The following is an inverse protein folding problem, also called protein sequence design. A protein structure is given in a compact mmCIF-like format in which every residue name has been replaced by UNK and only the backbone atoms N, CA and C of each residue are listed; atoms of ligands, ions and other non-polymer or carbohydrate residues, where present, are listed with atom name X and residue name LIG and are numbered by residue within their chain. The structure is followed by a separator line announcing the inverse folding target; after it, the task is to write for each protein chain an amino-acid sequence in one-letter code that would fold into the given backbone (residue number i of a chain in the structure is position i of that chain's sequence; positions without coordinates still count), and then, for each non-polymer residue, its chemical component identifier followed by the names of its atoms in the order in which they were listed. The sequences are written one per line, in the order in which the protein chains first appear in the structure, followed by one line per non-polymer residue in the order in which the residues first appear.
data_IF_572076308815
#
_entry.id   IF_572076308815
#
_cell.length_a   1.000
_cell.length_b   1.000
_cell.length_c   1.000
_cell.angle_alpha   90.00
_cell.angle_beta   90.00
_cell.angle_gamma   90.00
#
_symmetry.space_group_name_H-M   'P 1'
#
loop_
_entity.id
_entity.type
_entity.pdbx_description
1 polymer ?
#
# COMPACT_ATOMS: atom_id res chain seq x y z
N UNK A 1 14.14 11.92 -11.41
CA UNK A 1 12.76 11.42 -11.81
C UNK A 1 12.97 9.81 -12.23
N UNK A 2 11.93 8.54 -11.87
CA UNK A 2 11.91 7.63 -12.27
C UNK A 2 11.14 7.57 -13.67
N UNK A 3 11.28 6.97 -14.29
CA UNK A 3 11.23 6.54 -15.45
C UNK A 3 9.51 5.73 -15.70
N UNK A 4 10.41 4.51 -14.94
CA UNK A 4 9.00 3.54 -14.47
C UNK A 4 8.72 3.11 -13.19
N UNK A 5 7.68 2.19 -12.59
CA UNK A 5 7.47 2.67 -11.27
C UNK A 5 8.18 0.87 -11.14
N UNK A 6 9.34 0.40 -11.93
CA UNK A 6 9.97 -0.38 -11.54
C UNK A 6 11.59 -0.12 -11.03
N UNK A 7 11.43 1.32 -11.04
CA UNK A 7 12.55 2.03 -10.41
C UNK A 7 12.75 2.43 -9.16
N UNK A 8 11.21 2.07 -8.52
CA UNK A 8 11.31 2.73 -7.03
C UNK A 8 11.38 1.35 -5.90
N UNK A 9 12.03 0.00 -6.50
CA UNK A 9 12.78 -0.84 -5.62
C UNK A 9 13.86 -0.14 -5.27
N UNK A 10 14.49 0.22 -6.27
CA UNK A 10 16.12 0.77 -6.34
C UNK A 10 16.19 2.14 -5.49
N UNK A 11 15.25 3.23 -5.34
CA UNK A 11 14.57 4.17 -4.39
C UNK A 11 14.64 3.70 -2.78
N UNK A 12 13.85 2.57 -2.81
CA UNK A 12 13.24 1.88 -1.70
C UNK A 12 15.03 1.50 -0.97
N UNK A 13 15.88 0.85 -2.13
CA UNK A 13 17.03 0.35 -1.46
C UNK A 13 18.36 1.54 -0.75
N UNK A 14 18.08 2.64 -1.36
CA UNK A 14 18.98 3.83 -1.43
C UNK A 14 18.31 4.04 -0.10
N UNK A 15 17.63 3.99 0.56
CA UNK A 15 17.40 4.10 2.07
C UNK A 15 17.53 3.68 3.51
N UNK A 16 17.93 2.34 2.80
CA UNK A 16 18.36 1.29 4.03
C UNK A 16 17.47 0.85 4.76
N UNK A 17 17.86 1.55 6.21
CA UNK A 17 17.50 1.64 7.55
C UNK A 17 16.11 1.41 7.98
N UNK A 18 16.08 3.16 6.77
CA UNK A 18 14.51 3.50 7.32
C UNK A 18 13.14 2.72 7.38
N UNK A 19 12.44 3.27 8.21
CA UNK A 19 11.24 2.15 8.43
C UNK A 19 10.63 3.21 7.33
N UNK A 20 10.38 1.87 6.51
CA UNK A 20 9.10 2.24 5.71
C UNK A 20 7.62 2.28 5.83
N UNK A 21 7.43 1.05 6.01
CA UNK A 21 5.73 0.37 6.85
C UNK A 21 6.23 0.16 8.37
N UNK A 22 4.78 -0.05 8.83
CA UNK A 22 4.51 0.05 10.14
C UNK A 22 3.19 -0.78 9.87
N UNK A 23 2.60 -2.13 10.72
CA UNK A 23 1.42 -2.99 10.42
C UNK A 23 1.37 -3.72 11.57
N UNK A 24 -0.11 -3.61 12.09
CA UNK A 24 -0.19 -4.91 13.00
C UNK A 24 -0.71 -6.59 12.32
N UNK A 25 -0.14 -7.82 12.54
CA UNK A 25 -0.55 -8.61 12.38
C UNK A 25 -1.02 -9.09 14.03
N UNK A 26 -2.49 -9.55 13.90
CA UNK A 26 -2.95 -9.81 16.01
C UNK A 26 -2.78 -9.07 17.05
N UNK A 27 -1.31 -9.46 17.89
CA UNK A 27 -0.91 -8.68 18.65
C UNK A 27 0.38 -7.73 18.39
N UNK A 28 0.91 -8.42 17.35
CA UNK A 28 2.34 -8.23 16.95
C UNK A 28 2.37 -6.68 15.92
N UNK A 29 3.14 -6.23 16.33
CA UNK A 29 3.44 -4.86 15.39
C UNK A 29 5.17 -5.27 14.65
N UNK A 30 4.49 -5.42 13.18
CA UNK A 30 5.41 -5.45 11.94
C UNK A 30 6.33 -4.07 11.56
N UNK A 31 7.70 -3.74 11.83
CA UNK A 31 8.43 -2.77 11.14
C UNK A 31 9.16 -3.20 10.00
N UNK A 32 8.96 -2.71 8.89
CA UNK A 32 9.69 -3.05 7.60
C UNK A 32 10.62 -2.02 7.34
N UNK A 33 12.00 -2.16 6.71
CA UNK A 33 12.60 -0.93 6.53
C UNK A 33 12.56 -1.09 4.96
N UNK A 34 12.92 0.21 4.54
CA UNK A 34 12.45 0.13 2.94
C UNK A 34 13.55 -0.73 1.97
N UNK A 35 14.86 -0.90 2.68
CA UNK A 35 15.74 -2.50 2.06
C UNK A 35 14.88 -3.88 2.38
N UNK A 36 14.54 -4.09 3.38
CA UNK A 36 13.75 -5.24 3.27
C UNK A 36 12.67 -5.50 2.31
N UNK A 37 12.15 -3.91 2.14
CA UNK A 37 11.09 -3.92 1.28
C UNK A 37 11.07 -3.93 0.02
N UNK A 38 12.37 -3.34 -0.39
CA UNK A 38 13.08 -3.66 -1.72
C UNK A 38 13.86 -5.27 -2.32
N UNK A 39 14.06 -5.69 -1.05
CA UNK A 39 14.83 -6.98 -0.79
C UNK A 39 13.38 -8.43 -1.14
N UNK A 40 12.22 -7.81 -0.70
CA UNK A 40 11.31 -8.50 -0.63
C UNK A 40 10.48 -8.33 -2.55
N UNK A 41 10.78 -7.31 -2.91
CA UNK A 41 10.39 -6.85 -4.74
C UNK A 41 10.97 -7.68 -5.55
N UNK A 42 12.43 -7.52 -5.03
CA UNK A 42 13.42 -8.34 -5.90
C UNK A 42 13.29 -9.85 -6.05
N UNK A 43 12.74 -10.44 -4.69
CA UNK A 43 12.69 -11.52 -4.53
C UNK A 43 11.45 -11.92 -5.23
N UNK A 44 10.44 -11.68 -5.12
CA UNK A 44 8.98 -11.72 -5.68
C UNK A 44 9.04 -11.56 -7.52
N UNK A 45 10.05 -10.86 -7.80
CA UNK A 45 9.88 -10.30 -9.50
C UNK A 45 10.64 -11.93 -9.61
N UNK A 46 11.39 -12.71 -9.07
CA UNK A 46 12.31 -13.59 -9.27
C UNK A 46 11.14 -14.86 -9.37
N UNK A 47 10.54 -15.07 -7.91
CA UNK A 47 9.30 -15.89 -7.89
C UNK A 47 8.37 -15.76 -9.13
N UNK A 48 7.72 -14.47 -10.02
CA UNK A 48 7.18 -14.69 -11.06
C UNK A 48 7.81 -14.77 -12.22
N UNK A 49 9.35 -14.46 -12.21
CA UNK A 49 10.23 -15.27 -13.67
C UNK A 49 10.08 -16.84 -13.21
N UNK A 50 10.40 -17.24 -12.20
CA UNK A 50 10.48 -18.52 -11.97
C UNK A 50 9.08 -19.56 -12.43
N UNK A 51 8.04 -18.95 -12.35
CA UNK A 51 6.48 -19.40 -12.62
C UNK A 51 6.45 -18.86 -14.19
N UNK A 52 7.12 -18.54 -15.11
CA UNK A 52 7.04 -17.86 -16.15
C UNK A 52 5.98 -16.80 -15.83
N UNK A 53 5.66 -16.06 -15.52
CA UNK A 53 4.98 -14.98 -15.52
C UNK A 53 5.83 -13.54 -15.89
N UNK A 54 5.43 -12.79 -16.88
CA UNK A 54 6.35 -12.00 -17.35
C UNK A 54 5.38 -10.46 -17.67
N UNK A 55 6.14 -9.95 -18.60
CA UNK A 55 5.25 -9.26 -19.19
C UNK A 55 4.53 -8.68 -19.84
N UNK A 56 2.80 -8.13 -19.51
CA UNK A 56 1.82 -8.25 -19.96
C UNK A 56 1.10 -9.01 -19.06
N UNK A 57 1.57 -9.88 -18.04
CA UNK A 57 0.47 -11.05 -17.32
C UNK A 57 -0.01 -10.35 -15.92
N UNK A 58 -1.16 -10.83 -15.60
CA UNK A 58 -2.09 -10.37 -14.83
C UNK A 58 -1.47 -10.95 -13.35
N UNK A 59 -1.16 -10.33 -12.14
CA UNK A 59 -1.45 -10.44 -10.72
C UNK A 59 -1.83 -9.92 -10.42
N UNK A 60 -3.10 -10.71 -9.62
CA UNK A 60 -4.51 -10.17 -8.61
C UNK A 60 -3.74 -10.21 -7.00
N UNK A 61 -3.56 -9.03 -6.59
CA UNK A 61 -3.55 -8.30 -4.88
C UNK A 61 -4.57 -8.29 -4.25
N UNK A 62 -4.93 -9.25 -3.70
CA UNK A 62 -6.12 -8.99 -2.95
C UNK A 62 -5.91 -9.62 -1.32
N UNK A 63 -6.32 -8.39 -0.89
CA UNK A 63 -5.48 -8.70 0.47
C UNK A 63 -5.88 -7.30 1.90
N UNK A 64 -5.05 -7.52 2.57
CA UNK A 64 -5.09 -5.74 3.72
C UNK A 64 -3.68 -5.37 3.33
N UNK A 65 -3.92 -3.86 3.80
CA UNK A 65 -2.94 -3.42 3.56
C UNK A 65 -1.69 -3.43 4.32
N UNK A 66 -0.48 -4.09 3.72
CA UNK A 66 0.73 -4.97 4.74
C UNK A 66 2.38 -4.24 3.90
N UNK A 67 2.70 -4.22 4.27
CA UNK A 67 4.47 -4.36 3.43
C UNK A 67 4.47 -5.47 2.20
N UNK A 68 4.09 -6.74 2.88
CA UNK A 68 4.27 -8.01 1.96
C UNK A 68 3.22 -7.47 0.67
N UNK A 69 1.86 -6.58 0.49
CA UNK A 69 0.98 -6.02 -0.35
C UNK A 69 2.25 -5.09 -1.29
N UNK A 70 2.90 -4.18 -0.93
CA UNK A 70 3.39 -3.37 -1.64
C UNK A 70 4.95 -4.13 -2.01
N UNK A 71 5.78 -4.83 -1.88
CA UNK A 71 6.65 -5.37 -2.09
C UNK A 71 6.53 -6.69 -3.02
N UNK A 72 4.82 -7.05 -2.95
CA UNK A 72 4.55 -7.60 -4.10
C UNK A 72 4.23 -6.93 -5.62
N UNK A 73 3.51 -5.86 -5.00
CA UNK A 73 3.43 -4.89 -6.05
C UNK A 73 4.55 -4.46 -7.03
N UNK A 74 5.44 -3.71 -6.25
CA UNK A 74 6.69 -3.69 -6.53
C UNK A 74 7.53 -4.65 -7.67
N UNK A 75 7.25 -5.59 -7.11
CA UNK A 75 8.18 -7.11 -7.98
C UNK A 75 7.08 -7.32 -9.19
N UNK A 76 5.74 -7.05 -9.51
CA UNK A 76 4.96 -6.93 -10.40
C UNK A 76 6.00 -5.89 -11.83
N UNK A 77 6.03 -4.43 -11.12
CA UNK A 77 6.51 -3.57 -11.49
C UNK A 77 7.40 -4.20 -12.06
N UNK A 78 8.43 -4.70 -11.99
CA UNK A 78 9.85 -5.18 -12.09
C UNK A 78 9.92 -6.13 -12.97
N UNK A 79 8.73 -6.69 -13.12
CA UNK A 79 8.45 -8.30 -13.95
C UNK A 79 8.07 -7.72 -15.26
N UNK A 80 7.41 -6.54 -14.75
CA UNK A 80 6.66 -5.70 -16.25
C UNK A 80 5.21 -6.41 -16.21
N UNK A 81 4.46 -7.17 -15.04
CA UNK A 81 3.53 -8.04 -14.90
C UNK A 81 2.20 -6.89 -14.50
N UNK A 82 1.14 -7.21 -14.96
CA UNK A 82 0.43 -5.93 -14.32
C UNK A 82 -0.34 -6.25 -13.08
N UNK A 83 -0.09 -5.35 -12.27
CA UNK A 83 -0.72 -5.37 -11.00
C UNK A 83 -2.59 -5.42 -11.23
N UNK A 84 -3.30 -6.23 -10.27
CA UNK A 84 -4.73 -6.32 -10.34
C UNK A 84 -5.19 -5.92 -8.77
N UNK A 85 -5.34 -4.98 -8.39
CA UNK A 85 -5.25 -4.48 -6.74
C UNK A 85 -7.21 -5.03 -6.94
N UNK A 86 -7.15 -5.65 -5.50
CA UNK A 86 -8.66 -6.20 -5.27
C UNK A 86 -8.39 -5.54 -3.64
N UNK A 87 -10.19 -4.84 -3.49
CA UNK A 87 -10.04 -4.35 -2.06
C UNK A 87 -10.50 -5.98 -1.30
N UNK A 88 -10.11 -5.53 0.03
CA UNK A 88 -10.03 -7.21 1.37
C UNK A 88 -11.47 -7.57 0.88
N UNK A 89 -12.53 -5.93 0.90
CA UNK A 89 -14.05 -6.49 1.73
C UNK A 89 -14.68 -6.64 -0.04
N UNK A 90 -14.36 -6.72 -0.99
CA UNK A 90 -14.50 -6.95 -1.96
C UNK A 90 -15.30 -8.84 -1.75
N UNK A 91 -16.73 -8.62 -2.62
CA UNK A 91 -16.94 -9.67 -2.91
C UNK A 91 -16.53 -11.19 -3.29
N UNK A 92 -16.53 -12.49 -3.09
CA UNK A 92 -15.91 -12.95 -2.98
C UNK A 92 -15.92 -13.78 -4.61
N UNK A 93 -17.32 -13.55 -4.83
CA UNK A 93 -17.30 -14.00 -6.57
C UNK A 93 -17.39 -12.85 -7.29
N UNK A 94 -17.63 -11.68 -6.51
CA UNK A 94 -16.75 -10.34 -7.93
C UNK A 94 -15.41 -10.88 -7.77
N UNK A 95 -14.07 -11.07 -7.14
CA UNK A 95 -12.86 -10.76 -7.09
C UNK A 95 -12.79 -12.09 -8.22
N UNK A 96 -13.54 -13.34 -8.23
CA UNK A 96 -13.17 -14.52 -8.77
C UNK A 96 -13.54 -14.50 -10.48
N UNK A 97 -14.88 -13.41 -10.37
CA UNK A 97 -14.96 -12.88 -11.97
C UNK A 97 -13.83 -11.95 -12.35
N UNK A 98 -13.63 -11.46 -11.56
CA UNK A 98 -12.66 -10.43 -11.96
C UNK A 98 -11.44 -10.82 -12.53
N UNK A 99 -10.76 -12.05 -11.27
CA UNK A 99 -9.58 -13.10 -11.93
C UNK A 99 -9.95 -13.78 -13.01
N UNK A 100 -10.97 -13.85 -13.44
CA UNK A 100 -11.06 -14.79 -14.39
C UNK A 100 -10.87 -13.89 -15.94
N UNK A 101 -11.70 -12.66 -15.66
CA UNK A 101 -11.72 -11.80 -16.90
C UNK A 101 -10.42 -10.69 -17.56
N UNK A 102 -9.43 -11.03 -16.25
CA UNK A 102 -8.42 -10.72 -16.33
C UNK A 102 -7.53 -11.77 -16.65
N UNK A 103 -7.65 -13.06 -16.92
CA UNK A 103 -6.85 -14.63 -16.76
C UNK A 103 -6.04 -13.75 -16.25
N UNK A 104 -5.99 -13.71 -14.59
CA UNK A 104 -5.36 -14.06 -13.64
C UNK A 104 -4.20 -15.46 -13.39
N UNK A 105 -2.79 -15.04 -13.93
CA UNK A 105 -1.61 -16.12 -13.84
C UNK A 105 -1.78 -16.40 -12.26
N UNK A 106 -1.52 -15.49 -11.14
CA UNK A 106 -1.48 -15.53 -9.95
C UNK A 106 -1.98 -14.94 -8.98
N UNK A 107 -2.53 -15.16 -7.87
CA UNK A 107 -3.55 -14.66 -6.78
C UNK A 107 -2.22 -14.47 -5.69
N UNK A 108 -1.82 -13.08 -5.12
CA UNK A 108 -1.48 -13.06 -4.18
C UNK A 108 -2.35 -12.42 -3.04
N UNK A 109 -2.95 -12.98 -2.01
CA UNK A 109 -3.50 -12.66 -1.07
C UNK A 109 -3.37 -12.87 0.26
N UNK A 110 -4.57 -12.21 1.00
CA UNK A 110 -4.31 -12.45 2.60
C UNK A 110 -4.77 -14.03 3.18
N UNK A 111 -4.25 -14.77 3.82
CA UNK A 111 -4.40 -16.36 3.95
C UNK A 111 -5.99 -16.70 5.04
N UNK A 112 -6.65 -15.53 5.23
CA UNK A 112 -8.17 -15.51 5.28
C UNK A 112 -9.27 -15.53 3.97
N UNK A 113 -8.64 -15.59 2.55
CA UNK A 113 -8.47 -15.59 1.52
C UNK A 113 -8.78 -16.43 0.43
N UNK A 114 -7.33 -17.52 0.97
CA UNK A 114 -7.62 -18.39 0.05
C UNK A 114 -8.38 -19.76 -0.17
N UNK A 115 -9.60 -19.81 0.60
CA UNK A 115 -10.35 -20.92 0.70
C UNK A 115 -11.16 -20.37 -0.38
N UNK A 116 -11.40 -18.96 -1.02
CA UNK A 116 -12.05 -18.67 -2.14
C UNK A 116 -11.59 -18.56 -3.31
N UNK A 117 -10.48 -18.77 -3.28
CA UNK A 117 -9.25 -19.29 -5.04
C UNK A 117 -9.42 -20.54 -5.41
N UNK A 118 -10.16 -20.63 -6.56
CA UNK A 118 -10.46 -21.88 -6.93
C UNK A 118 -9.43 -21.66 -8.21
N UNK A 119 -9.21 -23.20 -8.87
CA UNK A 119 -8.42 -23.43 -10.01
C UNK A 119 -7.17 -22.56 -10.23
N UNK A 120 -6.45 -21.70 -9.34
CA UNK A 120 -5.55 -21.02 -9.86
C UNK A 120 -4.37 -20.99 -8.55
N UNK A 121 -3.46 -20.83 -8.85
CA UNK A 121 -1.67 -20.59 -8.75
C UNK A 121 -2.38 -19.68 -7.18
N UNK A 122 -2.03 -19.57 -6.27
CA UNK A 122 -1.90 -18.09 -4.97
C UNK A 122 -0.68 -18.46 -3.99
N UNK A 123 -0.62 -17.36 -3.46
CA UNK A 123 0.51 -17.44 -2.32
C UNK A 123 0.12 -16.47 -1.35
N UNK A 124 0.24 -16.52 -0.29
CA UNK A 124 -0.40 -15.69 1.50
C UNK A 124 0.29 -14.46 1.22
N UNK A 125 0.05 -13.10 1.28
CA UNK A 125 0.66 -12.22 2.05
C UNK A 125 1.42 -12.41 3.33
N UNK A 126 0.91 -12.87 4.02
CA UNK A 126 1.52 -13.25 5.42
C UNK A 126 2.80 -14.19 5.89
N UNK A 127 2.56 -14.98 4.23
CA UNK A 127 3.79 -15.87 4.40
C UNK A 127 4.93 -15.41 3.08
N UNK A 128 4.50 -14.25 2.32
CA UNK A 128 4.62 -14.15 1.28
C UNK A 128 6.90 -14.23 1.29
N UNK A 129 7.25 -13.21 2.51
CA UNK A 129 8.64 -13.59 2.82
C UNK A 129 9.38 -14.71 2.97
N UNK A 130 8.73 -15.81 3.52
CA UNK A 130 9.22 -17.00 3.27
C UNK A 130 9.19 -17.90 2.50
N UNK A 131 8.00 -17.84 1.74
CA UNK A 131 7.50 -18.14 0.37
C UNK A 131 8.30 -18.18 -0.91
N UNK A 132 9.25 -16.84 -1.13
CA UNK A 132 10.49 -16.61 -1.90
C UNK A 132 11.62 -16.12 -1.43
N UNK A 133 11.93 -17.02 -0.19
CA UNK A 133 12.96 -16.73 0.49
C UNK A 133 14.54 -17.49 -0.37
N UNK A 134 13.97 -18.01 -0.96
CA UNK A 134 14.83 -19.12 -1.52
C UNK A 134 14.95 -18.00 -2.65
N UNK A 135 14.65 -16.85 -2.97
CA UNK A 135 15.34 -16.50 -4.43
C UNK A 135 16.51 -15.36 -3.55
N UNK A 136 17.31 -15.21 -4.64
CA UNK A 136 18.50 -13.84 -4.32
C UNK A 136 17.60 -12.36 -4.32
N UNK A 137 17.73 -11.67 -3.45
CA UNK A 137 17.52 -10.41 -2.47
C UNK A 137 18.59 -9.18 -3.59
N UNK A 138 19.31 -9.97 -4.27
CA UNK A 138 20.09 -8.63 -5.00
C UNK A 138 19.13 -8.04 -6.19
N UNK A 139 19.33 -7.16 -5.91
CA UNK A 139 18.64 -6.52 -7.39
C UNK A 139 18.44 -6.87 -8.58
N UNK A 140 17.29 -6.74 -9.11
CA UNK A 140 16.80 -7.10 -10.13
C UNK A 140 16.58 -6.49 -11.28
N UNK A 141 17.20 -6.82 -12.41
CA UNK A 141 16.94 -6.16 -13.77
C UNK A 141 15.50 -5.68 -14.27
N UNK A 142 15.07 -4.42 -14.31
CA UNK A 142 13.57 -4.38 -15.14
C UNK A 142 13.13 -5.05 -16.67
N UNK A 143 11.88 -5.68 -16.42
CA UNK A 143 12.01 -6.08 -17.92
C UNK A 143 11.98 -5.60 -18.90
N UNK A 144 12.82 -4.75 -19.53
CA UNK A 144 12.44 -3.47 -20.78
C UNK A 144 11.36 -3.38 -20.55
N UNK A 145 10.86 -1.90 -19.30
CA UNK A 145 9.66 -1.78 -18.94
C UNK A 145 9.39 -0.49 -19.47
N UNK A 146 8.89 0.13 -20.45
CA UNK A 146 8.51 1.82 -20.35
C UNK A 146 7.32 2.75 -19.75
N UNK A 147 6.96 3.79 -20.08
CA UNK A 147 6.49 4.57 -19.56
C UNK A 147 4.59 4.16 -20.17
N UNK A 148 4.31 3.44 -21.13
CA UNK A 148 3.56 3.34 -21.79
C UNK A 148 2.80 1.86 -21.55
N UNK A 149 3.76 0.80 -21.12
CA UNK A 149 3.25 -0.31 -20.70
C UNK A 149 2.29 -0.28 -19.44
N UNK A 150 1.35 -1.09 -19.71
CA UNK A 150 0.53 -1.26 -18.30
C UNK A 150 1.08 -1.89 -17.22
N UNK A 151 0.59 -1.03 -16.05
CA UNK A 151 1.15 -1.30 -14.87
C UNK A 151 -0.02 -1.90 -14.06
N UNK A 152 -0.31 -1.66 -14.14
CA UNK A 152 -2.24 -2.19 -12.93
C UNK A 152 -3.60 -2.45 -13.91
N UNK A 153 -4.76 -2.56 -13.35
CA UNK A 153 -6.06 -2.56 -14.11
C UNK A 153 -6.63 -2.41 -12.53
N UNK A 154 -7.34 -1.42 -12.72
CA UNK A 154 -7.80 -1.10 -11.13
C UNK A 154 -9.53 -1.14 -11.45
N UNK A 155 -10.04 -2.05 -10.69
CA UNK A 155 -11.83 -2.39 -11.08
C UNK A 155 -12.59 -1.16 -10.08
N UNK A 156 -13.51 -0.57 -10.43
CA UNK A 156 -14.63 0.22 -9.63
C UNK A 156 -15.51 -0.56 -9.50
N UNK A 157 -15.84 -0.52 -8.45
CA UNK A 157 -17.11 -1.01 -8.23
C UNK A 157 -18.36 -0.27 -8.29
N UNK A 158 -18.50 -0.48 -9.68
CA UNK A 158 -19.97 0.08 -10.62
C UNK A 158 -20.88 -0.51 -10.07
N UNK A 159 -22.38 0.97 -10.35
CA UNK A 159 -23.32 0.59 -9.88
C UNK A 159 -23.76 -0.74 -10.91
N UNK A 160 -23.38 -0.65 -11.87
CA UNK A 160 -24.03 -2.21 -13.21
C UNK A 160 -22.86 -3.33 -12.82
N UNK A 161 -23.66 -4.50 -12.88
CA UNK A 161 -23.42 -5.91 -12.82
C UNK A 161 -22.44 -6.57 -13.28
N UNK A 162 -21.69 -5.94 -14.25
CA UNK A 162 -20.33 -6.20 -14.90
C UNK A 162 -19.34 -5.52 -14.13
N UNK A 163 -18.32 -5.90 -13.84
CA UNK A 163 -17.13 -5.30 -13.52
C UNK A 163 -16.36 -4.36 -14.47
N UNK A 164 -15.89 -3.08 -14.54
CA UNK A 164 -15.23 -2.33 -15.32
C UNK A 164 -13.88 -2.23 -14.84
N UNK A 165 -12.48 -2.70 -15.94
CA UNK A 165 -11.47 -2.60 -15.39
C UNK A 165 -10.64 -1.16 -16.00
N UNK A 166 -10.12 -0.60 -15.35
CA UNK A 166 -9.51 1.04 -16.09
C UNK A 166 -7.88 0.38 -15.58
N UNK A 167 -7.36 0.71 -17.32
CA UNK A 167 -6.08 -0.14 -17.33
C UNK A 167 -4.78 1.31 -16.74
N UNK A 168 -4.50 1.34 -16.50
CA UNK A 168 -3.29 2.64 -15.94
C UNK A 168 -1.95 1.94 -16.36
N UNK A 169 -1.35 2.89 -16.93
CA UNK A 169 -0.15 2.48 -17.30
C UNK A 169 1.03 3.02 -16.30
N UNK A 170 2.60 2.86 -16.37
CA UNK A 170 3.43 3.08 -15.85
C UNK A 170 3.46 4.93 -15.83
N UNK A 171 3.43 5.74 -17.53
CA UNK A 171 3.09 7.06 -17.27
C UNK A 171 2.15 7.60 -16.54
N UNK A 172 0.90 6.74 -17.03
CA UNK A 172 -0.16 8.16 -16.08
C UNK A 172 -0.23 7.64 -15.02
N UNK A 173 0.39 6.78 -14.04
CA UNK A 173 0.52 6.68 -12.77
C UNK A 173 1.56 8.08 -12.12
N UNK A 174 2.82 7.99 -12.73
CA UNK A 174 3.59 8.90 -12.65
C UNK A 174 3.59 10.39 -12.71
N UNK A 175 2.18 10.58 -14.02
CA UNK A 175 2.16 12.00 -14.20
C UNK A 175 1.24 12.79 -13.08
N UNK A 176 1.15 11.84 -12.35
CA UNK A 176 0.39 12.18 -10.28
C UNK A 176 1.69 12.60 -9.40
N UNK A 177 2.14 11.93 -9.86
CA UNK A 177 3.81 11.79 -8.88
C UNK A 177 4.70 12.74 -9.45
N UNK A 178 4.78 13.30 -10.60
CA UNK A 178 5.63 14.03 -11.08
C UNK A 178 6.09 15.48 -10.93
N UNK A 179 4.75 15.74 -10.60
CA UNK A 179 4.79 17.46 -10.40
C UNK A 179 5.02 17.32 -8.78
N UNK A 180 5.04 16.41 -7.87
CA UNK A 180 4.77 16.56 -6.20
C UNK A 180 6.49 16.43 -6.14
N UNK A 181 7.30 15.64 -7.42
CA UNK A 181 9.00 15.43 -6.92
C UNK A 181 9.26 16.36 -7.36
N UNK A 182 8.96 17.97 -8.61
CA UNK A 182 9.57 18.60 -8.44
C UNK A 182 9.49 19.95 -8.31
N UNK A 183 8.19 19.61 -6.87
CA UNK A 183 7.86 20.98 -5.76
C UNK A 183 8.57 20.17 -5.15
N UNK A 184 8.97 19.43 -4.50
CA UNK A 184 9.52 18.97 -3.42
C UNK A 184 10.81 19.46 -2.88
N UNK A 185 11.57 19.42 -3.96
CA UNK A 185 13.12 20.12 -3.14
C UNK A 185 13.04 21.61 -2.49
N UNK A 186 11.95 22.19 -2.76
CA UNK A 186 11.86 23.90 -2.34
C UNK A 186 11.27 23.34 -0.77
N UNK A 187 11.10 22.38 -0.59
CA UNK A 187 10.60 21.93 1.35
C UNK A 187 11.50 21.10 1.66
N UNK A 188 12.48 20.60 1.05
CA UNK A 188 13.63 19.78 1.57
C UNK A 188 14.01 20.11 2.96
N UNK A 189 14.41 21.46 3.39
CA UNK A 189 14.77 22.39 4.48
C UNK A 189 13.86 21.87 5.50
N UNK A 190 12.78 22.60 5.69
CA UNK A 190 11.43 22.09 6.66
C UNK A 190 11.22 20.75 6.99
N UNK A 191 11.52 20.43 5.65
CA UNK A 191 11.07 18.71 6.16
C UNK A 191 11.95 17.93 6.89
N UNK A 192 13.48 18.32 6.94
CA UNK A 192 14.13 17.53 7.64
C UNK A 192 14.06 17.99 8.98
N UNK A 193 13.70 19.06 9.89
CA UNK A 193 12.77 18.95 11.23
C UNK A 193 11.74 17.87 12.34
N UNK A 194 10.75 17.73 10.51
CA UNK A 194 9.96 16.62 10.66
C UNK A 194 10.22 14.88 10.88
N UNK A 195 11.58 15.03 10.02
CA UNK A 195 11.61 13.56 9.43
C UNK A 195 11.60 12.60 10.62
N UNK A 196 11.31 11.18 10.70
CA UNK A 196 11.08 10.80 8.92
C UNK A 196 9.07 11.30 9.49
N UNK A 197 8.78 11.78 8.36
CA UNK A 197 7.30 12.34 8.11
C UNK A 197 6.19 10.92 8.69
N UNK A 198 5.49 10.44 9.25
CA UNK A 198 4.52 9.50 9.68
C UNK A 198 3.09 9.81 9.01
N UNK A 199 2.82 8.76 8.12
CA UNK A 199 1.70 8.76 7.73
C UNK A 199 0.75 7.59 8.57
N UNK A 200 -0.54 8.08 8.34
CA UNK A 200 -1.77 7.31 9.23
C UNK A 200 -2.75 6.78 8.12
N UNK A 201 -2.46 5.35 6.99
CA UNK A 201 -2.71 5.38 6.03
C UNK A 201 -3.92 4.10 6.24
N UNK A 202 -5.69 5.08 6.31
CA UNK A 202 -6.73 4.45 6.63
C UNK A 202 -7.18 3.62 5.43
N UNK A 203 -6.77 4.05 3.95
CA UNK A 203 -7.37 3.64 2.71
C UNK A 203 -6.78 2.99 1.45
N UNK A 204 -7.77 1.62 1.65
CA UNK A 204 -7.01 0.55 0.80
C UNK A 204 -6.12 1.21 -0.09
N UNK A 205 -5.14 -0.35 -0.25
CA UNK A 205 -4.33 0.42 -1.47
C UNK A 205 -4.34 -0.02 -2.69
N UNK A 206 -5.73 -1.00 -2.76
CA UNK A 206 -6.74 -1.31 -4.01
C UNK A 206 -7.03 0.08 -5.04
N UNK A 207 -7.15 1.27 -4.38
CA UNK A 207 -7.69 1.80 -4.53
C UNK A 207 -6.62 3.30 -5.51
N UNK A 208 -6.01 4.07 -6.31
CA UNK A 208 -5.29 4.81 -6.85
C UNK A 208 -4.56 5.60 -5.63
N UNK A 209 -5.61 6.35 -5.07
CA UNK A 209 -5.93 7.41 -4.11
C UNK A 209 -4.72 6.94 -2.72
N UNK A 210 -5.11 6.07 -2.43
CA UNK A 210 -4.32 5.13 -1.43
C UNK A 210 -3.17 4.43 -1.75
N UNK A 211 -2.65 3.82 -2.39
CA UNK A 211 -1.76 4.22 -3.49
C UNK A 211 -0.09 4.94 -3.47
N UNK A 212 -1.39 6.40 -3.96
CA UNK A 212 -0.86 7.72 -3.70
C UNK A 212 0.21 7.75 -2.77
N UNK A 213 -1.04 7.85 -1.54
CA UNK A 213 -0.27 8.38 -0.22
C UNK A 213 0.29 7.53 0.79
N UNK A 214 -0.30 5.80 0.06
CA UNK A 214 0.28 5.10 1.01
C UNK A 214 1.64 4.37 0.59
N UNK A 215 2.15 4.83 -0.82
CA UNK A 215 3.47 3.52 -1.62
C UNK A 215 4.55 4.64 -2.23
N UNK A 216 3.75 5.55 -3.27
CA UNK A 216 4.61 6.71 -3.64
C UNK A 216 5.05 7.88 -3.12
N UNK A 217 4.32 8.64 -2.72
CA UNK A 217 4.58 9.88 -1.93
C UNK A 217 5.47 9.51 -0.61
N UNK A 218 5.31 8.65 0.19
CA UNK A 218 6.17 8.52 1.16
C UNK A 218 7.47 8.08 0.59
N UNK A 219 7.71 7.04 0.04
CA UNK A 219 8.95 7.03 -1.02
C UNK A 219 9.50 7.85 -1.26
N UNK A 220 9.13 9.30 -1.33
CA UNK A 220 9.43 10.29 -2.30
C UNK A 220 10.20 10.86 -0.96
N UNK A 221 9.21 10.85 0.36
CA UNK A 221 9.52 11.68 1.41
C UNK A 221 10.60 11.10 2.68
N UNK A 222 10.79 10.11 2.57
CA UNK A 222 11.37 8.85 3.09
C UNK A 222 10.67 8.82 4.44
N UNK A 223 9.40 8.95 4.12
CA UNK A 223 8.11 8.76 5.44
C UNK A 223 8.18 7.12 5.90
N UNK A 224 7.25 7.12 7.04
CA UNK A 224 7.17 5.63 7.82
C UNK A 224 5.45 5.92 7.18
N UNK A 225 4.97 5.10 7.02
CA UNK A 225 3.44 4.59 6.63
C UNK A 225 3.06 3.28 7.58
N UNK A 226 2.26 3.90 8.72
CA UNK A 226 1.41 3.36 9.34
C UNK A 226 0.25 2.40 8.78
N UNK A 227 -0.07 1.31 8.20
CA UNK A 227 -1.38 1.09 8.22
C UNK A 227 -2.12 0.37 8.82
N UNK A 228 -3.42 0.70 8.97
CA UNK A 228 -4.48 0.29 10.35
C UNK A 228 -6.05 0.03 9.40
N UNK A 229 -6.47 -0.76 9.92
CA UNK A 229 -7.38 -1.74 9.58
C UNK A 229 -8.94 -1.04 10.42
N UNK A 230 -8.27 -0.40 11.76
CA UNK A 230 -9.70 0.17 12.88
C UNK A 230 -9.74 1.38 12.60
N UNK A 231 -11.31 2.01 11.99
CA UNK A 231 -11.90 3.42 12.01
C UNK A 231 -12.35 4.01 13.02
N UNK A 232 -12.35 3.02 14.00
CA UNK A 232 -12.79 3.71 15.46
C UNK A 232 -12.01 4.98 15.54
N UNK A 233 -13.10 6.01 15.95
CA UNK A 233 -12.03 7.50 16.35
C UNK A 233 -11.08 7.25 17.50
N UNK A 234 -11.38 6.12 18.56
CA UNK A 234 -10.70 6.15 19.70
C UNK A 234 -9.06 5.45 19.29
N UNK A 235 -8.95 4.42 18.26
CA UNK A 235 -8.67 4.04 17.77
C UNK A 235 -7.22 4.50 16.93
N UNK A 236 -8.03 5.23 15.76
CA UNK A 236 -7.05 6.77 15.50
C UNK A 236 -6.66 7.18 16.26
N UNK A 237 -7.08 8.24 17.27
CA UNK A 237 -6.30 8.87 18.27
C UNK A 237 -5.60 8.31 18.86
N UNK A 238 -5.40 7.62 19.88
CA UNK A 238 -4.43 6.59 20.61
C UNK A 238 -3.58 6.34 19.35
N UNK A 239 -3.91 5.90 17.75
CA UNK A 239 -1.89 5.69 17.24
C UNK A 239 -1.81 6.88 17.06
N UNK A 240 -2.27 8.08 16.47
CA UNK A 240 -1.89 9.66 16.38
C UNK A 240 -0.94 10.07 16.74
N UNK A 241 -1.14 9.42 18.55
CA UNK A 241 -0.56 10.22 19.71
C UNK A 241 0.76 8.61 19.82
N UNK A 242 0.58 7.44 19.74
CA UNK A 242 1.45 6.64 20.13
C UNK A 242 2.66 6.67 18.96
N UNK A 243 2.39 6.86 17.88
CA UNK A 243 3.36 6.71 16.51
C UNK A 243 3.60 8.10 15.63
N UNK A 244 2.99 9.36 16.99
CA UNK A 244 3.31 10.31 16.43
C UNK A 244 3.03 10.51 15.13
N UNK A 245 2.02 10.34 14.62
CA UNK A 245 1.93 10.48 13.19
C UNK A 245 1.66 12.02 13.17
N UNK A 246 2.24 12.69 11.52
CA UNK A 246 2.39 13.88 11.21
C UNK A 246 1.00 13.76 10.02
N UNK A 247 0.49 12.99 9.24
CA UNK A 247 -0.53 12.94 7.89
C UNK A 247 -1.18 11.71 8.14
N UNK A 248 -2.60 12.25 8.36
CA UNK A 248 -3.75 10.92 8.61
C UNK A 248 -4.36 10.86 6.94
N UNK A 249 -4.08 10.24 6.81
CA UNK A 249 -4.88 9.83 5.14
C UNK A 249 -6.49 9.18 5.14
N UNK A 250 -7.45 9.53 5.53
CA UNK A 250 -8.67 9.29 5.26
C UNK A 250 -9.89 9.51 4.62
N UNK A 251 -10.88 8.83 4.50
CA UNK A 251 -12.07 9.29 3.71
C UNK A 251 -12.55 10.71 4.49
N UNK A 252 -13.74 11.41 4.02
CA UNK A 252 -13.87 12.35 4.80
C UNK A 252 -14.87 11.57 5.87
N UNK A 253 -15.69 11.25 5.83
CA UNK A 253 -16.55 10.31 6.80
C UNK A 253 -15.54 9.69 7.97
N UNK A 254 -14.31 9.81 7.94
CA UNK A 254 -13.54 9.46 9.44
C UNK A 254 -13.29 10.68 9.76
N UNK A 255 -12.90 11.65 8.47
CA UNK A 255 -12.44 13.05 9.60
C UNK A 255 -13.63 13.72 10.46
N UNK A 256 -14.70 13.53 9.99
CA UNK A 256 -16.05 14.21 10.69
C UNK A 256 -16.49 13.02 11.53
N UNK A 257 -15.95 11.86 11.90
CA UNK A 257 -16.43 10.62 12.90
C UNK A 257 -15.26 11.20 14.00
N UNK A 258 -13.87 11.77 13.44
CA UNK A 258 -13.02 11.80 14.46
C UNK A 258 -13.29 13.62 15.05
N UNK A 259 -13.58 14.60 14.30
CA UNK A 259 -14.02 15.63 14.96
C UNK A 259 -15.15 15.45 15.64
N UNK A 260 -16.37 15.23 15.53
CA UNK A 260 -17.13 14.73 16.71
C UNK A 260 -16.75 13.96 17.66
N UNK A 261 -15.55 13.36 17.81
CA UNK A 261 -15.04 12.61 18.61
C UNK A 261 -14.02 13.74 19.64
N UNK A 262 -13.59 14.23 19.02
CA UNK A 262 -12.71 15.63 19.84
C UNK A 262 -13.38 16.47 20.84
N UNK A 263 -14.47 16.73 19.85
CA UNK A 263 -15.27 17.60 20.60
C UNK A 263 -16.16 17.58 21.84
N UNK A 264 -16.38 15.91 21.52
CA UNK A 264 -16.94 15.44 22.65
C UNK A 264 -16.05 15.06 24.46
N UNK A 265 -14.92 14.67 23.41
CA UNK A 265 -13.85 14.55 24.69
C UNK A 265 -13.15 15.87 25.72
N UNK A 266 -13.77 17.32 24.71
CA UNK A 266 -12.81 18.41 24.66
C UNK A 266 -13.90 18.90 25.89
N UNK A 267 -15.89 18.86 25.76
CA UNK A 267 -16.88 19.09 26.39
C UNK A 267 -16.28 18.23 28.02
N UNK A 268 -15.93 17.21 27.40
CA UNK A 268 -15.92 15.92 28.70
C UNK A 268 -15.20 16.81 29.87
N UNK A 269 -13.61 16.99 29.09
CA UNK A 269 -12.30 17.92 30.10
C UNK A 269 -13.20 19.08 30.47
N UNK A 270 -13.68 20.12 29.48
CA UNK A 270 -14.18 21.22 30.61
C UNK A 270 -15.46 20.99 31.30
N UNK A 271 -15.91 19.99 31.42
CA UNK A 271 -17.21 19.58 32.33
C UNK A 271 -16.10 19.18 33.83
N UNK A 272 -15.31 18.75 32.99
CA UNK A 272 -14.61 17.78 35.05
C UNK A 272 -13.91 18.97 35.52
N UNK A 273 -13.50 19.65 34.91
CA UNK A 273 -12.38 21.19 35.29
C UNK A 273 -13.56 22.54 36.00
N UNK A 274 -14.68 22.89 35.43
CA UNK A 274 -15.49 22.98 36.28
C UNK A 274 -15.91 22.90 37.36
N UNK A 275 -16.17 21.53 38.11
CA UNK A 275 -16.73 20.73 38.51
C UNK A 275 -15.56 20.44 39.58
N UNK A 276 -13.95 20.45 39.10
CA UNK A 276 -12.99 20.88 39.99
C UNK A 276 -13.36 22.30 40.88
N UNK A 277 -12.59 22.99 40.00
CA UNK A 277 -13.15 24.33 40.21
C UNK A 277 -14.11 24.74 41.69
N UNK A 278 -15.39 24.15 41.52
CA UNK A 278 -16.57 24.67 42.63
C UNK A 278 -16.37 23.81 43.75
N UNK A 279 -15.14 22.95 43.76
CA UNK A 279 -14.73 22.49 44.93
C UNK A 279 -13.44 23.19 46.04
#
# INVERSE_FOLDING_TARGET
MPQTLAEYPQLHRARKREIAYVHRRGFRTLRWTYQQLAELAFRFARELEARNIGKGDRVMLWGENCAEWVGAFFGCMLRGAVAVPMDRIAAHDFAQRVASDVEARLVVCSTALTSFITGRAHLELENLSDAVAQHSAEPYAPAGVSRDDSAQIVFTSGTTAEPRGVVLTHGNILASVDPIEREFPKYRRPESLFHPIRFLELLPLSHVFGQFMGMFIPTLLGGTVHFQDSFKPTDIVATIKRERISVLVAVPRVAESLKNKLRDDLGTLIAKNCARAEK
#
